data_IF_290834250807
#
_entry.id   IF_290834250807
#
_cell.length_a   1.000
_cell.length_b   1.000
_cell.length_c   1.000
_cell.angle_alpha   90.00
_cell.angle_beta   90.00
_cell.angle_gamma   90.00
#
_symmetry.space_group_name_H-M   'P 1'
#
loop_
_entity.id
_entity.type
_entity.pdbx_description
1 polymer ?
#
# COMPACT_ATOMS: atom_id res chain seq x y z
N UNK A 1 17.49 15.93 -8.93
CA UNK A 1 17.58 15.52 -8.43
C UNK A 1 16.96 15.13 -8.10
N UNK A 2 16.45 14.85 -7.44
CA UNK A 2 16.29 14.46 -7.68
C UNK A 2 15.48 14.77 -6.54
N UNK A 3 14.92 14.38 -6.24
CA UNK A 3 14.32 14.78 -5.70
C UNK A 3 13.38 13.67 -5.31
N UNK A 4 13.99 13.23 -5.12
CA UNK A 4 13.32 12.39 -4.87
C UNK A 4 13.24 11.95 -4.05
N UNK A 5 13.59 12.02 -3.56
CA UNK A 5 13.58 10.83 -2.47
C UNK A 5 12.47 11.21 -1.79
N UNK A 6 12.26 11.19 -1.34
CA UNK A 6 12.16 11.52 -0.53
C UNK A 6 11.09 10.42 0.23
N UNK A 7 11.21 9.15 -0.14
CA UNK A 7 10.61 8.53 0.83
C UNK A 7 8.99 8.57 0.92
N UNK A 8 8.95 9.10 0.49
CA UNK A 8 7.56 9.53 0.44
C UNK A 8 6.18 8.38 0.08
N UNK A 9 6.33 7.59 -0.74
CA UNK A 9 6.14 6.13 -1.00
C UNK A 9 5.09 7.01 -2.27
N UNK A 10 5.78 7.49 -3.26
CA UNK A 10 5.20 8.10 -4.37
C UNK A 10 5.05 6.45 -5.36
N UNK A 11 4.03 6.43 -6.10
CA UNK A 11 4.40 5.29 -7.51
C UNK A 11 4.72 6.19 -8.57
N UNK A 12 4.80 5.33 -10.00
CA UNK A 12 4.83 5.73 -10.87
C UNK A 12 3.45 6.61 -11.47
N UNK A 13 2.74 5.84 -11.34
CA UNK A 13 0.79 6.38 -11.40
C UNK A 13 0.86 7.96 -10.45
N UNK A 14 2.06 8.10 -9.44
CA UNK A 14 1.39 9.71 -9.10
C UNK A 14 0.55 9.55 -7.73
N UNK A 15 0.29 8.04 -7.49
CA UNK A 15 -0.55 7.88 -6.18
C UNK A 15 0.48 8.01 -4.84
N UNK A 16 0.21 8.67 -4.37
CA UNK A 16 0.51 8.89 -2.78
C UNK A 16 0.51 7.38 -1.77
N UNK A 17 1.35 6.83 -1.17
CA UNK A 17 0.96 5.82 -0.37
C UNK A 17 1.42 5.82 0.95
N UNK A 18 0.22 5.27 1.65
CA UNK A 18 1.21 5.68 3.64
C UNK A 18 2.01 5.46 3.53
N UNK A 19 2.76 5.69 4.56
CA UNK A 19 4.16 5.64 4.63
C UNK A 19 4.15 3.96 5.49
N UNK A 20 3.23 4.29 5.95
CA UNK A 20 3.15 2.46 7.25
C UNK A 20 3.14 1.67 5.98
N UNK A 21 2.17 1.60 5.11
CA UNK A 21 2.19 0.71 3.75
C UNK A 21 3.36 0.56 2.88
N UNK A 22 3.66 1.61 2.71
CA UNK A 22 4.82 2.10 1.61
C UNK A 22 6.21 0.75 2.13
N UNK A 23 5.97 0.97 3.75
CA UNK A 23 7.43 0.45 4.23
C UNK A 23 7.17 -1.07 4.44
N UNK A 24 5.77 -1.39 4.55
CA UNK A 24 5.77 -2.71 4.23
C UNK A 24 5.64 -3.32 3.25
N UNK A 25 5.39 -2.90 2.46
CA UNK A 25 5.62 -3.02 0.77
C UNK A 25 7.36 -2.98 0.59
N UNK A 26 7.75 -2.32 1.22
CA UNK A 26 9.75 -2.31 0.56
C UNK A 26 9.95 -3.79 1.25
N UNK A 27 9.35 -4.35 2.64
CA UNK A 27 9.60 -5.81 3.14
C UNK A 27 9.65 -6.60 2.58
N UNK A 28 7.87 -6.85 1.49
CA UNK A 28 7.34 -7.77 1.21
C UNK A 28 7.71 -7.86 -0.29
N UNK A 29 8.29 -8.61 -0.88
CA UNK A 29 8.57 -8.15 -1.86
C UNK A 29 7.40 -8.81 -3.47
N UNK A 30 6.48 -10.14 -2.70
CA UNK A 30 5.25 -10.49 -3.22
C UNK A 30 4.28 -9.77 -3.32
N UNK A 31 4.05 -8.93 -2.06
CA UNK A 31 3.09 -8.07 -2.06
C UNK A 31 3.16 -6.58 -2.93
N UNK A 32 4.50 -6.12 -3.07
CA UNK A 32 4.96 -5.31 -3.69
C UNK A 32 4.57 -5.51 -5.40
N UNK A 33 4.83 -6.65 -5.87
CA UNK A 33 4.65 -7.28 -7.22
C UNK A 33 2.93 -7.08 -7.28
N UNK A 34 2.38 -7.44 -6.40
CA UNK A 34 1.12 -7.44 -6.61
C UNK A 34 0.37 -6.21 -7.14
N UNK A 35 1.05 -5.25 -5.55
CA UNK A 35 0.24 -3.76 -5.64
C UNK A 35 1.09 -3.58 -6.92
N UNK A 36 1.84 -3.58 -7.65
CA UNK A 36 2.47 -3.13 -8.70
C UNK A 36 2.05 -2.99 -10.11
N UNK A 37 0.62 -4.44 -9.66
CA UNK A 37 -0.05 -4.80 -11.23
C UNK A 37 -1.74 -4.68 -10.89
N UNK A 38 -1.77 -4.04 -9.59
CA UNK A 38 -3.31 -3.69 -9.73
C UNK A 38 -3.08 -1.76 -10.39
N UNK A 39 -4.52 -2.16 -10.91
CA UNK A 39 -5.13 -0.76 -11.91
C UNK A 39 -5.13 0.55 -10.67
N UNK A 40 -5.16 1.68 -10.78
CA UNK A 40 -5.25 3.00 -10.04
C UNK A 40 -6.07 2.54 -9.28
N UNK A 41 -7.58 2.10 -9.78
CA UNK A 41 -8.80 2.42 -8.94
C UNK A 41 -8.59 1.57 -7.65
N UNK A 42 -7.45 0.30 -8.15
CA UNK A 42 -7.08 -0.96 -6.91
C UNK A 42 -6.47 -0.65 -6.40
N UNK A 43 -5.54 0.33 -6.39
CA UNK A 43 -4.36 0.87 -5.08
C UNK A 43 -5.57 2.11 -4.30
N UNK A 44 -6.05 2.67 -5.07
CA UNK A 44 -7.03 3.87 -4.57
C UNK A 44 -7.99 2.87 -3.33
N UNK A 45 -8.52 2.22 -3.72
CA UNK A 45 -9.04 0.88 -2.52
C UNK A 45 -8.19 0.47 -1.59
N UNK A 46 -7.31 -0.17 -2.10
CA UNK A 46 -6.36 -0.61 -0.67
C UNK A 46 -6.03 0.61 -0.14
N UNK A 47 -5.41 2.14 -0.27
CA UNK A 47 -5.16 3.07 0.36
C UNK A 47 -6.29 3.87 0.89
N UNK A 48 -7.33 3.33 0.80
CA UNK A 48 -8.80 3.94 1.32
C UNK A 48 -9.03 3.08 2.19
N UNK A 49 -8.93 1.88 2.24
CA UNK A 49 -9.07 0.79 3.40
C UNK A 49 -8.12 1.16 4.62
N UNK A 50 -6.64 1.14 4.21
CA UNK A 50 -5.76 1.38 5.26
C UNK A 50 -6.08 2.64 5.88
N UNK A 51 -6.60 3.36 5.44
CA UNK A 51 -6.53 4.89 6.02
C UNK A 51 -7.86 5.27 6.90
N UNK A 52 -9.12 4.03 6.45
CA UNK A 52 -10.25 4.15 7.11
C UNK A 52 -10.26 3.84 8.21
N UNK A 53 -9.25 3.52 9.13
CA UNK A 53 -8.82 2.55 10.44
C UNK A 53 -8.79 4.23 11.56
N UNK A 54 -9.59 4.00 12.43
CA UNK A 54 -10.25 4.92 13.15
C UNK A 54 -8.82 5.11 14.35
N UNK A 55 -8.15 4.42 14.13
CA UNK A 55 -6.59 4.52 15.87
C UNK A 55 -5.57 3.81 15.21
N UNK A 56 -4.64 3.83 15.58
CA UNK A 56 -3.10 3.63 15.08
C UNK A 56 -3.65 2.08 15.28
N UNK A 57 -3.99 1.82 16.07
CA UNK A 57 -4.09 0.38 16.27
C UNK A 57 -5.00 -0.32 15.32
N UNK A 58 -5.98 0.30 14.84
CA UNK A 58 -6.88 -0.57 13.36
C UNK A 58 -6.11 -0.23 11.98
N UNK A 59 -5.44 1.38 11.93
CA UNK A 59 -4.89 0.93 10.55
C UNK A 59 -3.29 0.14 10.73
N UNK A 60 -3.19 -0.33 11.58
CA UNK A 60 -2.13 -1.01 11.30
C UNK A 60 -2.46 -2.68 11.46
N UNK A 61 -3.44 -2.97 11.92
CA UNK A 61 -3.91 -4.01 11.66
C UNK A 61 -4.96 -3.93 10.06
N UNK A 62 -5.25 -2.77 9.70
CA UNK A 62 -5.19 -2.77 7.97
C UNK A 62 -4.70 -3.12 7.15
N UNK A 63 -3.23 -2.17 7.73
CA UNK A 63 -1.87 -2.66 6.56
C UNK A 63 -1.68 -3.71 6.70
N UNK A 64 -1.73 -4.84 8.13
CA UNK A 64 -1.43 -6.11 7.85
C UNK A 64 -1.93 -6.75 7.07
N UNK A 65 -3.21 -6.30 6.95
CA UNK A 65 -4.37 -7.42 6.29
C UNK A 65 -4.53 -7.25 5.24
N UNK A 66 -4.03 -5.87 4.46
CA UNK A 66 -4.08 -5.50 3.05
C UNK A 66 -2.54 -6.26 2.63
N UNK A 67 -1.55 -6.64 3.46
CA UNK A 67 -0.31 -6.93 3.08
C UNK A 67 -0.46 -7.96 2.63
N UNK A 68 -1.35 -9.24 3.56
CA UNK A 68 -1.52 -10.52 3.64
C UNK A 68 -2.37 -10.56 2.23
N UNK A 69 -2.74 -9.78 1.81
CA UNK A 69 -4.38 -10.32 0.76
C UNK A 69 -3.30 -10.18 -0.54
N UNK A 70 -1.96 -8.72 -0.50
CA UNK A 70 -2.11 -8.89 -1.79
C UNK A 70 -0.56 -10.21 -1.43
N UNK A 71 0.34 -10.59 -0.57
CA UNK A 71 0.98 -11.39 -1.13
C UNK A 71 0.39 -13.07 -1.15
N UNK A 72 -1.26 -12.85 -1.60
CA UNK A 72 -1.61 -13.91 -2.16
C UNK A 72 -2.26 -13.28 -3.54
N UNK A 73 -2.11 -12.37 -3.46
CA UNK A 73 -2.23 -12.14 -4.72
C UNK A 73 -3.64 -11.69 -5.46
N UNK A 74 -4.05 -11.45 -3.94
CA UNK A 74 -5.54 -10.42 -4.40
C UNK A 74 -5.29 -9.23 -4.90
N UNK A 75 -6.09 -8.55 -5.37
CA UNK A 75 -5.85 -7.30 -6.14
C UNK A 75 -6.97 -6.65 -5.90
N UNK A 76 -8.20 -7.30 -5.44
CA UNK A 76 -9.73 -6.20 -4.73
C UNK A 76 -9.54 -6.69 -3.18
N UNK A 77 -8.73 -5.41 -2.60
CA UNK A 77 -8.37 -5.72 -0.96
C UNK A 77 -9.51 -4.33 -0.36
N UNK A 78 -9.97 -4.96 0.82
CA UNK A 78 -11.09 -4.91 1.67
C UNK A 78 -11.18 -5.74 3.17
#
# INVERSE_FOLDING_TARGET
MNKTFIGMGHSPDGIDIPLGLSMELVMRPQAAATFGQMSSTEKHAAIRYVQSGSTGEEAKRRIRNAIQQMENGHTAIS
#
